data_IF_615627771423
#
_entry.id   IF_615627771423
#
_cell.length_a   1.000
_cell.length_b   1.000
_cell.length_c   1.000
_cell.angle_alpha   90.00
_cell.angle_beta   90.00
_cell.angle_gamma   90.00
#
_symmetry.space_group_name_H-M   'P 1'
#
loop_
_entity.id
_entity.type
_entity.pdbx_description
1 polymer ?
#
# COMPACT_ATOMS: atom_id res chain seq x y z
N UNK A 1 33.08 42.98 -35.72
CA UNK A 1 32.02 43.25 -34.61
C UNK A 1 31.71 42.35 -34.14
N UNK A 2 31.44 42.12 -32.95
CA UNK A 2 30.43 40.84 -32.36
C UNK A 2 31.60 39.38 -31.86
N UNK A 3 31.67 39.42 -30.47
CA UNK A 3 32.47 38.53 -30.24
C UNK A 3 32.56 37.23 -30.10
N UNK A 4 33.64 36.46 -30.22
CA UNK A 4 33.91 34.96 -29.73
C UNK A 4 33.92 34.89 -28.29
N UNK A 5 33.16 33.54 -27.77
CA UNK A 5 33.60 33.16 -26.66
C UNK A 5 33.07 31.64 -26.89
N UNK A 6 33.58 30.78 -27.72
CA UNK A 6 33.50 29.40 -27.59
C UNK A 6 34.69 29.25 -26.48
N UNK A 7 34.21 29.05 -25.19
CA UNK A 7 35.57 28.80 -24.02
C UNK A 7 34.55 28.48 -22.54
N UNK A 8 33.43 27.64 -22.64
CA UNK A 8 32.81 26.80 -21.82
C UNK A 8 32.26 25.50 -21.69
N UNK A 9 32.76 24.88 -23.09
CA UNK A 9 32.17 23.55 -23.02
C UNK A 9 33.68 22.59 -23.29
N UNK A 10 34.88 22.53 -22.70
CA UNK A 10 35.88 22.15 -23.21
C UNK A 10 36.78 21.63 -21.69
N UNK A 11 36.64 21.90 -20.81
CA UNK A 11 36.73 21.20 -19.36
C UNK A 11 36.11 19.97 -18.62
N UNK A 12 36.47 18.90 -18.47
CA UNK A 12 35.54 17.74 -17.36
C UNK A 12 34.77 17.13 -18.73
N UNK A 13 35.28 16.40 -19.68
CA UNK A 13 35.69 15.33 -19.78
C UNK A 13 36.58 14.60 -19.62
N UNK A 14 36.57 13.33 -19.09
CA UNK A 14 37.43 12.89 -18.35
C UNK A 14 37.93 12.66 -17.05
N UNK A 15 36.33 12.24 -16.30
CA UNK A 15 36.87 11.45 -14.59
C UNK A 15 35.53 11.39 -14.45
N UNK A 16 35.30 9.81 -13.96
CA UNK A 16 35.08 9.15 -13.00
C UNK A 16 34.56 8.58 -12.48
N UNK A 17 33.90 7.41 -12.60
CA UNK A 17 32.77 6.87 -11.93
C UNK A 17 31.35 7.47 -12.09
N UNK A 18 29.92 6.84 -12.28
CA UNK A 18 29.16 7.62 -12.50
C UNK A 18 29.05 7.29 -10.54
N UNK A 19 28.87 8.69 -9.91
CA UNK A 19 28.47 8.98 -8.85
C UNK A 19 27.01 8.56 -8.07
N UNK A 20 27.72 7.57 -7.48
CA UNK A 20 27.04 7.32 -6.02
C UNK A 20 25.73 7.13 -6.52
N UNK A 21 24.80 5.89 -5.93
CA UNK A 21 24.19 5.40 -5.02
C UNK A 21 23.73 5.89 -4.38
N UNK A 22 23.00 6.80 -4.24
CA UNK A 22 22.27 7.32 -2.69
C UNK A 22 21.12 8.08 -3.28
N UNK A 23 19.85 7.57 -3.79
CA UNK A 23 18.37 7.87 -3.18
C UNK A 23 17.62 7.34 -2.63
N UNK A 24 18.95 6.53 -1.14
CA UNK A 24 18.08 6.23 0.22
C UNK A 24 18.93 7.10 1.20
N UNK A 25 17.83 8.04 2.17
CA UNK A 25 17.73 8.38 3.40
C UNK A 25 16.65 9.94 3.68
N UNK A 26 15.35 9.52 3.12
CA UNK A 26 14.71 11.01 3.70
C UNK A 26 13.29 10.38 3.43
N UNK A 27 12.46 9.62 3.96
CA UNK A 27 12.21 10.54 5.92
C UNK A 27 11.84 8.98 6.04
N UNK A 28 11.57 8.84 7.11
CA UNK A 28 10.19 8.19 8.44
C UNK A 28 10.35 9.28 9.15
N UNK A 29 8.68 10.24 8.93
CA UNK A 29 8.40 10.46 9.91
C UNK A 29 8.42 9.86 11.28
N UNK A 30 8.58 10.57 12.35
CA UNK A 30 8.21 9.87 13.73
C UNK A 30 6.73 9.87 13.72
N UNK A 31 6.07 8.63 14.06
CA UNK A 31 4.94 8.53 14.18
C UNK A 31 4.24 9.38 15.33
N UNK A 32 3.96 10.89 14.92
CA UNK A 32 2.62 11.89 15.67
C UNK A 32 1.51 10.70 16.11
N UNK A 33 1.07 10.71 17.04
CA UNK A 33 -0.41 9.81 17.33
C UNK A 33 -1.28 10.74 16.60
N UNK A 34 -1.26 10.01 15.59
CA UNK A 34 -2.19 10.58 14.29
C UNK A 34 -3.72 10.62 15.51
N UNK A 35 -4.53 11.52 15.96
CA UNK A 35 -5.40 11.41 16.12
C UNK A 35 -6.49 10.51 15.07
N UNK A 36 -6.69 9.13 15.12
CA UNK A 36 -7.45 8.68 13.97
C UNK A 36 -8.96 9.29 14.38
N UNK A 37 -9.54 9.99 13.40
CA UNK A 37 -10.87 9.68 13.23
C UNK A 37 -12.06 8.36 13.82
N UNK A 38 -12.08 9.12 15.22
CA UNK A 38 -13.24 8.05 16.01
C UNK A 38 -13.83 7.08 15.10
N UNK A 39 -13.76 5.67 14.62
CA UNK A 39 -14.18 5.45 13.54
C UNK A 39 -15.25 4.52 14.56
N UNK A 40 -16.58 5.45 14.68
CA UNK A 40 -17.30 4.71 15.24
C UNK A 40 -17.48 3.22 15.32
N UNK A 41 -17.07 2.29 16.25
CA UNK A 41 -17.45 0.92 15.56
C UNK A 41 -18.65 0.36 15.15
N UNK A 42 -18.77 -0.07 14.39
CA UNK A 42 -20.01 -0.15 13.51
C UNK A 42 -19.84 -1.73 14.28
N UNK A 43 -21.15 -1.71 14.54
CA UNK A 43 -21.52 -2.93 15.58
C UNK A 43 -21.10 -4.47 14.29
N UNK A 44 -20.48 -5.57 14.30
CA UNK A 44 -20.13 -6.35 13.96
C UNK A 44 -21.65 -7.34 13.64
N UNK A 45 -21.63 -7.86 12.59
CA UNK A 45 -22.58 -8.73 12.18
C UNK A 45 -22.24 -10.14 13.16
N UNK A 46 -23.69 -10.43 13.14
CA UNK A 46 -23.74 -12.25 13.90
C UNK A 46 -22.94 -12.84 12.82
N UNK A 47 -22.21 -13.89 13.03
CA UNK A 47 -21.69 -14.76 12.52
C UNK A 47 -22.83 -15.99 11.83
N UNK A 48 -22.89 -16.67 10.84
CA UNK A 48 -23.92 -17.59 10.35
C UNK A 48 -23.17 -18.65 11.29
N UNK A 49 -23.43 -19.34 12.17
CA UNK A 49 -22.80 -20.90 13.00
C UNK A 49 -22.36 -21.57 11.67
N UNK A 50 -22.96 -22.14 10.70
CA UNK A 50 -22.31 -22.92 9.65
C UNK A 50 -20.78 -22.04 9.75
N UNK A 51 -20.71 -20.70 9.03
CA UNK A 51 -19.53 -20.77 8.13
C UNK A 51 -18.33 -20.74 9.04
N UNK A 52 -18.51 -20.49 10.70
CA UNK A 52 -17.50 -21.14 11.90
C UNK A 52 -17.31 -22.59 12.22
N UNK A 53 -18.47 -22.86 11.56
CA UNK A 53 -18.08 -24.34 12.38
C UNK A 53 -16.89 -25.31 12.86
N UNK A 54 -16.00 -24.87 11.44
CA UNK A 54 -14.73 -25.33 11.52
C UNK A 54 -13.65 -24.51 10.91
N UNK A 55 -12.40 -24.76 11.00
CA UNK A 55 -11.66 -24.05 10.30
C UNK A 55 -11.84 -24.38 8.59
N UNK A 56 -12.32 -25.62 7.92
CA UNK A 56 -12.48 -25.52 7.11
C UNK A 56 -13.53 -24.85 6.36
N UNK A 57 -14.70 -24.49 7.19
CA UNK A 57 -15.53 -23.64 6.65
C UNK A 57 -15.24 -22.37 6.40
N UNK A 58 -14.60 -21.69 7.68
CA UNK A 58 -14.29 -20.08 7.59
C UNK A 58 -13.72 -20.12 6.73
N UNK A 59 -11.92 -20.86 6.05
CA UNK A 59 -11.78 -20.64 5.03
C UNK A 59 -12.76 -20.94 3.79
N UNK A 60 -13.28 -21.56 3.57
CA UNK A 60 -14.75 -21.74 2.17
C UNK A 60 -15.21 -20.70 2.24
N UNK A 61 -16.00 -20.22 3.19
CA UNK A 61 -16.18 -18.94 3.15
C UNK A 61 -15.77 -17.61 3.53
N UNK A 62 -14.91 -17.91 3.53
CA UNK A 62 -14.23 -16.52 3.11
C UNK A 62 -13.71 -16.33 1.57
N UNK A 63 -13.40 -17.33 0.83
CA UNK A 63 -13.20 -17.80 -0.74
C UNK A 63 -14.63 -17.53 -1.45
N UNK A 64 -15.79 -18.05 -1.08
CA UNK A 64 -17.06 -17.39 -1.48
C UNK A 64 -17.31 -16.16 -1.46
N UNK A 65 -17.33 -15.39 -0.75
CA UNK A 65 -17.75 -14.02 -0.56
C UNK A 65 -16.07 -13.52 -1.49
N UNK A 66 -15.07 -14.19 -1.16
CA UNK A 66 -14.14 -13.05 -2.17
C UNK A 66 -13.41 -13.50 -3.54
N UNK A 67 -13.75 -14.65 -3.98
CA UNK A 67 -13.46 -15.12 -5.12
C UNK A 67 -14.78 -15.66 -5.44
N UNK A 68 -15.95 -15.81 -5.24
CA UNK A 68 -17.07 -16.41 -5.87
C UNK A 68 -17.39 -15.82 -7.27
N UNK A 69 -18.82 -16.15 -7.86
CA UNK A 69 -19.37 -15.84 -9.17
C UNK A 69 -19.00 -13.90 -9.24
N UNK A 70 -19.00 -13.66 -10.30
CA UNK A 70 -19.27 -11.68 -10.28
C UNK A 70 -20.83 -11.33 -9.72
N UNK A 71 -20.44 -10.57 -8.87
CA UNK A 71 -21.63 -10.19 -8.83
C UNK A 71 -21.09 -9.05 -7.63
N UNK A 72 -22.61 -8.60 -6.89
CA UNK A 72 -22.71 -7.98 -5.41
C UNK A 72 -21.98 -8.82 -4.12
N UNK A 73 -21.04 -8.55 -3.48
CA UNK A 73 -20.59 -9.24 -2.45
C UNK A 73 -21.09 -8.99 -1.51
N UNK A 74 -21.60 -9.55 -0.07
CA UNK A 74 -22.06 -9.79 1.01
C UNK A 74 -20.71 -9.56 2.02
N UNK A 75 -20.88 -8.09 2.10
CA UNK A 75 -19.49 -7.58 2.99
C UNK A 75 -20.17 -7.96 4.64
N UNK A 76 -21.08 -7.92 4.72
CA UNK A 76 -21.59 -8.41 6.20
C UNK A 76 -21.21 -9.90 6.47
N UNK A 77 -21.60 -10.48 5.80
CA UNK A 77 -20.48 -12.28 5.89
C UNK A 77 -19.74 -11.87 6.42
N UNK A 78 -18.59 -11.47 5.04
CA UNK A 78 -17.27 -10.91 5.28
C UNK A 78 -17.22 -10.43 6.92
N UNK A 79 -17.60 -9.51 7.00
CA UNK A 79 -17.31 -8.50 8.59
C UNK A 79 -17.97 -9.52 9.48
N UNK A 80 -18.79 -10.73 9.55
CA UNK A 80 -18.77 -11.37 10.47
C UNK A 80 -17.72 -13.03 10.88
N UNK A 81 -16.93 -12.67 10.15
CA UNK A 81 -16.02 -14.13 10.23
C UNK A 81 -15.06 -13.36 11.19
N UNK A 82 -14.58 -12.22 11.90
CA UNK A 82 -13.54 -11.41 12.90
C UNK A 82 -14.01 -10.82 13.80
#
# INVERSE_FOLDING_TARGET
MKQFSSTAVRLAFAAGLITFVISVHAQSPTPTPQASPTQTAAAVPPANPADVATMDAIVASLYDVISGPPGARNWDRFRSLF
#
